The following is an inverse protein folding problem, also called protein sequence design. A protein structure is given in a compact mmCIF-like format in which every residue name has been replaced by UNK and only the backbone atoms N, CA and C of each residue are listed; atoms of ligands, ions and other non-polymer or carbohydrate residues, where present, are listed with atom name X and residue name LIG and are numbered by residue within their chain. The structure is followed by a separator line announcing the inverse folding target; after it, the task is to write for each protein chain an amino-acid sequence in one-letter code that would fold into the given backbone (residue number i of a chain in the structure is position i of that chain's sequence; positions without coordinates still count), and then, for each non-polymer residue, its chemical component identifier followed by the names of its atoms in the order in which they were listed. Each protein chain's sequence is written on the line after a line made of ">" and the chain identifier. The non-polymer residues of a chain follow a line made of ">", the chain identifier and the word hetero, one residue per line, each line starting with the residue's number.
data_IF_670078674128
#
_entry.id   IF_670078674128
#
_cell.length_a   1.000
_cell.length_b   1.000
_cell.length_c   1.000
_cell.angle_alpha   90.00
_cell.angle_beta   90.00
_cell.angle_gamma   90.00
#
_symmetry.space_group_name_H-M   'P 1'
#
loop_
_entity.id
_entity.type
_entity.pdbx_description
1 polymer ?
#
# COMPACT_ATOMS: atom_id res chain seq x y z
N UNK A 1 18.03 24.70 -4.84
CA UNK A 1 17.13 23.60 -4.67
C UNK A 1 17.34 22.81 -4.03
N UNK A 2 18.23 22.30 -3.39
CA UNK A 2 19.33 21.21 -2.93
C UNK A 2 19.60 21.14 -1.75
N UNK A 3 18.39 20.84 -0.39
CA UNK A 3 18.11 20.42 0.28
C UNK A 3 18.16 19.21 0.57
N UNK A 4 18.19 18.12 1.39
CA UNK A 4 17.99 17.29 1.75
C UNK A 4 16.24 16.87 1.86
N UNK A 5 15.63 16.10 0.99
CA UNK A 5 14.06 16.11 1.69
C UNK A 5 14.46 15.75 2.84
N UNK A 6 13.19 16.80 3.84
CA UNK A 6 13.04 16.14 5.33
C UNK A 6 12.01 14.70 5.35
N UNK A 7 12.81 14.12 5.93
CA UNK A 7 12.16 12.82 6.62
C UNK A 7 10.50 13.07 7.09
N UNK A 8 10.25 13.93 7.65
CA UNK A 8 8.63 14.78 7.62
C UNK A 8 8.66 16.08 7.69
N UNK A 9 7.38 16.32 7.22
CA UNK A 9 6.62 17.49 6.81
C UNK A 9 6.05 17.94 8.04
N UNK A 10 6.17 19.26 8.15
CA UNK A 10 5.26 19.90 9.39
C UNK A 10 3.77 20.47 8.84
N UNK A 11 3.08 19.65 8.22
CA UNK A 11 1.84 19.93 7.75
C UNK A 11 0.54 20.31 8.74
N UNK A 12 -0.33 21.57 8.23
CA UNK A 12 -1.30 22.22 9.09
C UNK A 12 -2.69 20.92 9.75
N UNK A 13 -2.19 19.86 9.30
CA UNK A 13 -3.35 18.44 8.99
C UNK A 13 -3.33 18.24 10.17
N UNK A 14 -4.68 17.65 10.84
CA UNK A 14 -4.89 17.12 12.61
C UNK A 14 -4.22 15.90 12.93
N UNK A 15 -4.17 16.57 14.56
CA UNK A 15 -3.18 15.80 15.08
C UNK A 15 -3.11 14.47 15.37
N UNK A 16 -3.60 13.63 14.28
CA UNK A 16 -3.57 12.06 14.00
C UNK A 16 -2.92 12.68 12.58
N UNK A 17 -1.41 11.94 13.08
CA UNK A 17 -0.45 12.12 11.88
C UNK A 17 -0.90 10.82 10.98
N UNK A 18 -0.95 11.27 9.07
CA UNK A 18 -0.86 10.21 8.28
C UNK A 18 -0.30 9.10 8.14
N UNK A 19 -0.32 7.42 8.43
CA UNK A 19 0.46 6.54 8.84
C UNK A 19 0.84 6.47 7.22
N UNK A 20 1.87 7.60 7.39
CA UNK A 20 3.19 7.60 6.32
C UNK A 20 3.83 6.16 6.32
N UNK A 21 3.88 5.59 7.24
CA UNK A 21 4.43 3.95 7.35
C UNK A 21 3.76 3.14 6.70
N UNK A 22 2.89 3.20 6.83
CA UNK A 22 1.17 2.10 6.05
C UNK A 22 1.91 2.42 4.32
N UNK A 23 1.69 4.03 3.93
CA UNK A 23 2.28 4.40 2.70
C UNK A 23 3.59 4.27 2.21
N UNK A 24 4.43 3.52 2.89
CA UNK A 24 5.49 3.28 2.43
C UNK A 24 6.22 1.66 2.38
N UNK A 25 4.72 1.00 3.32
CA UNK A 25 4.85 0.01 2.84
C UNK A 25 4.94 -1.00 2.34
N UNK A 26 6.04 -2.08 1.55
CA UNK A 26 5.77 -2.71 0.77
C UNK A 26 4.63 -3.91 0.46
N UNK A 27 4.24 -3.94 -0.23
CA UNK A 27 2.54 -5.08 -0.53
C UNK A 27 3.28 -6.37 -0.34
N UNK A 28 2.68 -7.57 0.10
CA UNK A 28 2.81 -8.50 0.61
C UNK A 28 1.95 -9.70 -0.22
N UNK A 29 2.58 -9.96 -1.29
CA UNK A 29 1.81 -10.77 -2.30
C UNK A 29 2.75 -12.24 -2.07
N UNK A 30 1.60 -13.44 -1.86
CA UNK A 30 1.97 -14.63 -2.13
C UNK A 30 2.44 -14.99 -3.56
N UNK A 31 3.72 -15.83 -3.97
CA UNK A 31 3.94 -16.30 -5.07
C UNK A 31 2.99 -16.72 -6.06
N UNK A 32 1.69 -17.04 -5.35
CA UNK A 32 1.04 -18.05 -6.64
C UNK A 32 -0.22 -17.03 -6.36
N UNK A 33 -0.11 -15.81 -6.24
CA UNK A 33 -1.03 -14.93 -6.46
C UNK A 33 -0.97 -14.31 -7.77
N UNK A 34 -2.39 -13.49 -8.29
CA UNK A 34 -2.31 -13.26 -9.73
C UNK A 34 -2.51 -11.85 -9.03
N UNK A 35 -1.69 -10.64 -10.30
CA UNK A 35 -1.91 -9.27 -10.34
C UNK A 35 -2.07 -8.99 -11.63
N UNK A 36 -3.27 -8.45 -12.01
CA UNK A 36 -2.95 -8.16 -13.81
C UNK A 36 -1.98 -7.06 -13.83
N UNK A 37 -1.51 -7.01 -15.56
CA UNK A 37 -0.96 -5.93 -15.54
C UNK A 37 -1.79 -4.61 -16.05
N UNK A 38 -1.18 -3.50 -14.65
CA UNK A 38 -2.08 -1.57 -14.93
C UNK A 38 -2.77 -1.75 -13.72
N UNK A 39 -3.05 -3.01 -13.19
CA UNK A 39 -3.60 -2.96 -11.34
C UNK A 39 -2.23 -2.57 -10.61
N UNK A 40 -3.02 -1.86 -9.24
CA UNK A 40 -1.82 -0.83 -8.21
C UNK A 40 -2.15 -1.32 -7.41
N UNK A 41 -1.09 -2.08 -6.42
CA UNK A 41 -1.06 -2.53 -5.28
C UNK A 41 -0.05 -1.84 -4.36
N UNK A 42 -0.47 -0.65 -3.30
CA UNK A 42 0.67 -0.08 -3.03
C UNK A 42 0.23 0.18 -1.59
N UNK A 43 1.47 -0.15 -0.54
CA UNK A 43 1.04 -0.08 0.97
C UNK A 43 0.76 -1.06 1.79
N UNK A 44 0.27 -1.14 2.74
CA UNK A 44 -0.25 -2.29 3.64
C UNK A 44 -1.38 -3.17 2.92
N UNK A 45 -0.65 -3.98 1.98
CA UNK A 45 -1.72 -4.56 0.98
C UNK A 45 -0.83 -6.12 1.18
N UNK A 46 -1.85 -7.26 1.37
CA UNK A 46 -1.41 -7.99 1.85
C UNK A 46 -2.59 -9.25 0.64
N UNK A 47 -1.66 -10.50 -0.58
CA UNK A 47 -2.27 -11.15 -0.70
C UNK A 47 -1.62 -12.43 -0.85
N UNK A 48 -2.64 -13.21 -0.33
CA UNK A 48 -2.67 -14.44 0.14
C UNK A 48 -2.71 -15.07 -1.54
N UNK A 49 -2.56 -16.63 -1.44
CA UNK A 49 -2.22 -17.26 -1.60
C UNK A 49 -3.34 -17.87 -3.18
N UNK A 50 -3.33 -17.86 -3.97
CA UNK A 50 -4.63 -18.10 -5.28
C UNK A 50 -5.60 -16.90 -5.69
N UNK A 51 -4.91 -15.88 -4.87
CA UNK A 51 -6.00 -14.34 -4.81
C UNK A 51 -5.20 -13.57 -6.22
N UNK A 52 -6.27 -12.68 -6.71
CA UNK A 52 -6.37 -12.49 -8.00
C UNK A 52 -6.86 -11.25 -7.87
N UNK A 53 -5.70 -10.26 -8.68
CA UNK A 53 -6.67 -8.49 -8.56
C UNK A 53 -6.08 -7.96 -10.17
N UNK A 54 -7.68 -7.73 -10.41
CA UNK A 54 -7.92 -7.76 -12.10
C UNK A 54 -7.98 -6.04 -12.62
N UNK A 55 -7.86 -6.18 -13.67
CA UNK A 55 -7.68 -4.83 -14.29
C UNK A 55 -8.35 -3.87 -13.92
N UNK A 56 -7.46 -2.61 -13.68
CA UNK A 56 -8.27 -1.25 -13.42
C UNK A 56 -8.19 -1.34 -11.84
N UNK A 57 -8.27 -2.14 -10.72
CA UNK A 57 -8.15 -2.47 -9.44
C UNK A 57 -6.91 -1.76 -9.17
N UNK A 58 -7.36 -1.33 -7.80
CA UNK A 58 -7.21 0.04 -6.82
C UNK A 58 -6.40 -0.28 -5.78
N UNK A 59 -5.68 -1.12 -4.62
CA UNK A 59 -5.57 -1.28 -3.64
C UNK A 59 -4.68 -0.75 -2.72
N UNK A 60 -5.22 0.66 -2.26
CA UNK A 60 -4.04 1.39 -1.43
C UNK A 60 -4.04 1.10 -0.03
N UNK A 61 -3.68 0.66 1.20
CA UNK A 61 -3.67 0.43 2.26
C UNK A 61 -2.62 1.66 2.95
N UNK A 62 -3.28 2.97 3.31
CA UNK A 62 -2.84 3.56 3.38
C UNK A 62 -3.25 4.20 5.28
N UNK A 63 -3.72 3.21 5.65
CA UNK A 63 -4.01 3.31 7.03
C UNK A 63 -3.99 2.04 8.01
N UNK A 64 -5.08 0.84 7.34
CA UNK A 64 -5.27 -0.43 7.58
C UNK A 64 -4.80 -1.00 6.59
N UNK A 65 -4.54 -2.36 7.09
CA UNK A 65 -4.14 -3.50 6.12
C UNK A 65 -5.43 -3.58 5.01
N UNK A 66 -5.41 -4.29 4.06
CA UNK A 66 -5.80 -4.69 2.90
C UNK A 66 -5.66 -6.56 2.80
N UNK A 67 -6.49 -7.34 3.38
CA UNK A 67 -6.15 -8.87 3.19
C UNK A 67 -7.19 -9.29 1.90
N UNK A 68 -6.58 -10.11 0.95
CA UNK A 68 -7.42 -10.93 0.36
C UNK A 68 -7.17 -12.24 0.36
N UNK A 69 -7.91 -13.04 0.18
CA UNK A 69 -7.85 -14.54 0.23
C UNK A 69 -8.17 -15.01 1.21
N UNK A 70 -7.78 -16.35 1.36
CA UNK A 70 -8.15 -17.41 2.52
C UNK A 70 -6.67 -17.56 3.29
N UNK A 71 -6.93 -17.74 4.75
CA UNK A 71 -5.30 -18.24 5.38
C UNK A 71 -4.90 -19.91 4.75
#
# INVERSE_FOLDING_TARGET
>A
MDGPIPAHLDLPYPEKKCDQDAIWSLPQIDPTAWVSPGAVVIGRVRLKAHSSVWFGSVLRGDDAYIEVGRE
#
